data_IF_016875477246
#
_entry.id   IF_016875477246
#
_cell.length_a   1.000
_cell.length_b   1.000
_cell.length_c   1.000
_cell.angle_alpha   90.00
_cell.angle_beta   90.00
_cell.angle_gamma   90.00
#
_symmetry.space_group_name_H-M   'P 1'
#
loop_
_entity.id
_entity.type
_entity.pdbx_description
1 polymer ?
#
# COMPACT_ATOMS: atom_id res chain seq x y z
N UNK A 1 24.93 -4.04 -23.75
CA UNK A 1 23.85 -4.61 -23.97
C UNK A 1 23.41 -4.59 -25.29
N UNK A 2 23.02 -3.46 -25.91
CA UNK A 2 22.78 -2.68 -27.26
C UNK A 2 23.77 -3.41 -28.44
N UNK A 3 25.09 -3.64 -28.40
CA UNK A 3 26.11 -4.18 -28.69
C UNK A 3 26.11 -5.27 -29.10
N UNK A 4 26.41 -5.92 -27.79
CA UNK A 4 25.97 -8.03 -27.51
C UNK A 4 24.63 -8.01 -28.86
N UNK A 5 23.75 -7.55 -28.27
CA UNK A 5 21.95 -8.02 -29.08
C UNK A 5 22.25 -7.60 -30.80
N UNK A 6 23.20 -6.45 -31.41
CA UNK A 6 23.24 -6.72 -32.37
C UNK A 6 24.71 -7.45 -33.14
N UNK A 7 25.15 -7.93 -32.34
CA UNK A 7 26.52 -8.28 -32.53
C UNK A 7 26.02 -10.26 -32.37
N UNK A 8 25.08 -10.36 -32.03
CA UNK A 8 24.83 -12.36 -31.37
C UNK A 8 23.57 -12.29 -32.32
N UNK A 9 22.51 -11.58 -32.53
CA UNK A 9 21.05 -11.47 -32.81
C UNK A 9 20.49 -12.15 -31.78
N UNK A 10 20.85 -11.86 -30.64
CA UNK A 10 19.80 -12.24 -29.35
C UNK A 10 18.96 -10.95 -28.70
N UNK A 11 17.81 -11.15 -28.52
CA UNK A 11 16.59 -10.08 -28.47
C UNK A 11 17.15 -9.62 -27.07
N UNK A 12 17.30 -8.05 -26.53
CA UNK A 12 17.56 -7.46 -25.46
C UNK A 12 16.35 -6.62 -25.46
N UNK A 13 16.35 -6.27 -23.92
CA UNK A 13 15.17 -5.45 -22.85
C UNK A 13 16.25 -4.97 -22.24
N UNK A 14 16.52 -2.99 -22.42
CA UNK A 14 16.49 -1.89 -21.26
C UNK A 14 15.59 -1.53 -21.00
N UNK A 15 15.29 -1.67 -19.38
CA UNK A 15 14.46 -0.90 -18.61
C UNK A 15 15.07 0.55 -18.49
N UNK A 16 14.39 1.45 -18.15
CA UNK A 16 14.76 2.44 -17.12
C UNK A 16 13.68 3.03 -16.71
N UNK A 17 13.49 2.45 -15.42
CA UNK A 17 12.78 2.40 -14.00
C UNK A 17 12.76 3.89 -13.38
N UNK A 18 11.75 4.52 -13.41
CA UNK A 18 11.58 5.40 -11.82
C UNK A 18 11.67 4.61 -10.76
N UNK A 19 12.21 5.53 -9.73
CA UNK A 19 11.66 4.76 -8.46
C UNK A 19 10.91 4.10 -7.76
N UNK A 20 11.66 2.73 -8.11
CA UNK A 20 10.65 1.18 -7.50
C UNK A 20 10.14 1.26 -6.08
N UNK A 21 9.38 0.95 -5.81
CA UNK A 21 9.11 0.54 -4.43
C UNK A 21 7.88 -0.40 -4.57
N UNK A 22 7.75 -0.82 -2.91
CA UNK A 22 6.85 -1.90 -2.86
C UNK A 22 7.65 -3.24 -1.87
N UNK A 23 6.81 -4.09 -1.19
CA UNK A 23 7.26 -5.18 -0.68
C UNK A 23 8.52 -4.96 -0.59
N UNK A 24 9.14 -5.50 0.91
CA UNK A 24 10.09 -6.22 1.09
C UNK A 24 11.53 -5.22 0.52
N UNK A 25 11.16 -4.11 0.00
CA UNK A 25 12.47 -3.03 -0.27
C UNK A 25 12.94 -2.83 1.13
N UNK A 26 14.46 -2.80 1.26
CA UNK A 26 15.30 -2.72 1.99
C UNK A 26 15.21 -1.69 2.44
N UNK A 27 15.06 -0.96 3.65
CA UNK A 27 14.82 0.63 4.37
C UNK A 27 16.29 0.78 4.23
N UNK A 28 16.18 2.15 4.84
CA UNK A 28 17.79 3.33 5.05
C UNK A 28 18.48 2.47 3.92
N UNK A 29 18.43 2.28 2.22
CA UNK A 29 19.54 2.27 1.34
C UNK A 29 19.25 3.01 0.34
N UNK A 30 18.11 2.45 -0.44
CA UNK A 30 18.04 3.13 -1.80
C UNK A 30 16.28 3.27 -2.31
N UNK A 31 15.81 3.72 -0.98
CA UNK A 31 14.33 4.03 -1.62
C UNK A 31 14.03 4.69 -0.12
N UNK A 32 13.42 5.90 -0.83
CA UNK A 32 12.66 6.83 0.56
C UNK A 32 11.08 6.15 0.82
N UNK A 33 10.45 5.34 0.15
CA UNK A 33 9.53 5.14 0.72
C UNK A 33 9.73 3.94 1.22
N UNK A 34 10.45 2.75 1.25
CA UNK A 34 10.57 1.96 2.03
C UNK A 34 11.17 2.29 3.45
N UNK A 35 12.01 3.52 3.35
CA UNK A 35 12.56 4.00 4.59
C UNK A 35 11.11 4.40 5.40
N UNK A 36 10.56 5.60 4.64
CA UNK A 36 9.71 6.32 5.35
C UNK A 36 8.07 4.82 5.91
N UNK A 37 8.02 4.14 4.97
CA UNK A 37 7.15 3.11 5.97
C UNK A 37 7.86 2.22 6.75
N UNK A 38 8.98 1.84 6.68
CA UNK A 38 9.45 0.90 7.81
C UNK A 38 9.91 1.98 9.04
N UNK A 39 10.06 3.25 8.99
CA UNK A 39 10.22 4.45 10.36
C UNK A 39 8.92 4.17 10.98
N UNK A 40 7.82 4.66 9.75
CA UNK A 40 6.20 5.02 10.34
C UNK A 40 5.56 3.72 11.32
N UNK A 41 5.78 2.74 10.62
CA UNK A 41 5.54 1.00 10.89
C UNK A 41 6.13 0.86 12.34
N UNK A 42 7.27 1.63 12.47
CA UNK A 42 8.30 1.40 13.79
C UNK A 42 8.17 2.16 14.74
N UNK A 43 7.80 3.25 14.38
CA UNK A 43 7.38 4.37 15.28
C UNK A 43 8.16 5.69 15.33
N UNK A 44 9.43 5.13 14.33
CA UNK A 44 10.86 6.11 13.88
C UNK A 44 10.16 7.54 13.49
N UNK A 45 11.22 8.68 13.61
CA UNK A 45 10.82 10.35 12.36
C UNK A 45 11.25 9.52 11.39
N UNK A 46 10.13 10.67 10.70
CA UNK A 46 10.59 10.49 9.13
C UNK A 46 11.22 11.85 8.98
N UNK A 47 12.66 12.05 8.27
CA UNK A 47 13.52 13.13 8.46
C UNK A 47 12.81 13.34 6.72
N UNK A 48 12.33 14.96 6.55
CA UNK A 48 12.11 15.33 4.98
C UNK A 48 12.92 16.33 4.75
N UNK A 49 13.29 16.78 4.24
CA UNK A 49 14.50 17.94 4.37
C UNK A 49 13.05 19.20 3.40
N UNK A 50 12.82 18.36 2.34
CA UNK A 50 11.43 19.68 1.62
C UNK A 50 10.14 18.71 1.31
N UNK A 51 9.03 18.61 1.64
CA UNK A 51 7.86 18.26 1.67
C UNK A 51 7.25 17.70 -0.08
N UNK A 52 7.97 18.82 -0.59
CA UNK A 52 7.32 19.57 -1.70
C UNK A 52 8.40 18.58 -3.00
N UNK A 53 9.46 17.93 -2.49
CA UNK A 53 10.11 17.45 -3.38
C UNK A 53 9.05 16.21 -4.08
N UNK A 54 9.01 16.65 -4.99
CA UNK A 54 8.62 14.84 -6.15
C UNK A 54 8.86 14.11 -6.68
N UNK A 55 8.26 13.20 -6.30
CA UNK A 55 9.00 11.70 -6.99
C UNK A 55 8.27 10.90 -7.74
N UNK A 56 9.05 10.72 -8.71
CA UNK A 56 8.24 9.67 -10.00
C UNK A 56 8.10 8.35 -9.33
N UNK A 57 7.43 7.27 -9.26
CA UNK A 57 7.48 6.15 -8.82
C UNK A 57 6.76 4.70 -9.26
N UNK A 58 7.45 3.88 -9.43
CA UNK A 58 7.05 2.76 -9.73
C UNK A 58 6.66 1.43 -8.83
N UNK A 59 5.35 0.94 -8.74
CA UNK A 59 4.97 -0.14 -7.87
C UNK A 59 5.72 -1.79 -8.66
N UNK A 60 6.32 -2.05 -7.62
CA UNK A 60 7.16 -3.57 -7.62
C UNK A 60 6.64 -4.54 -8.60
N UNK A 61 5.14 -4.65 -8.33
CA UNK A 61 4.71 -5.59 -8.85
C UNK A 61 3.59 -5.48 -10.37
N UNK A 62 3.84 -3.77 -10.46
CA UNK A 62 3.52 -3.77 -11.90
C UNK A 62 4.67 -3.99 -13.14
N UNK A 63 6.35 -3.73 -11.97
CA UNK A 63 7.28 -4.16 -12.67
C UNK A 63 7.60 -5.34 -13.16
N UNK A 64 7.02 -6.14 -12.12
CA UNK A 64 7.05 -7.84 -12.36
C UNK A 64 6.40 -8.04 -13.53
N UNK A 65 5.12 -7.69 -13.90
CA UNK A 65 4.16 -7.81 -14.72
C UNK A 65 4.60 -7.76 -16.02
N UNK A 66 5.86 -6.08 -16.28
CA UNK A 66 6.21 -5.95 -17.40
C UNK A 66 7.60 -7.14 -17.97
N UNK A 67 8.14 -7.71 -17.17
CA UNK A 67 9.25 -8.07 -17.43
C UNK A 67 8.72 -10.00 -17.56
N UNK A 68 7.27 -10.12 -16.63
CA UNK A 68 6.99 -11.00 -17.48
C UNK A 68 6.40 -11.17 -19.35
N UNK A 69 5.66 -10.03 -19.55
CA UNK A 69 5.30 -9.96 -20.30
C UNK A 69 7.11 -9.52 -21.70
N UNK A 70 8.26 -9.31 -21.26
CA UNK A 70 9.15 -8.91 -22.24
C UNK A 70 9.38 -10.39 -22.55
N UNK A 71 9.57 -11.11 -21.68
CA UNK A 71 9.82 -13.01 -21.56
C UNK A 71 8.91 -13.72 -22.97
N UNK A 72 7.61 -12.95 -22.86
CA UNK A 72 6.69 -13.26 -24.03
C UNK A 72 6.82 -12.59 -25.74
N UNK A 73 7.64 -11.47 -25.26
CA UNK A 73 8.29 -10.69 -26.65
C UNK A 73 7.06 -9.49 -26.74
N UNK A 74 6.13 -9.19 -25.59
CA UNK A 74 5.41 -7.95 -25.54
C UNK A 74 5.58 -6.95 -24.40
N UNK A 75 7.21 -6.28 -24.32
CA UNK A 75 6.81 -5.34 -23.50
C UNK A 75 6.79 -4.21 -24.09
N UNK A 76 6.17 -3.21 -23.01
CA UNK A 76 6.24 -1.85 -23.84
C UNK A 76 7.25 -1.13 -23.87
N UNK A 77 7.64 -0.31 -25.28
CA UNK A 77 8.58 0.19 -25.78
C UNK A 77 8.75 1.87 -26.19
N UNK A 78 9.75 2.70 -25.75
CA UNK A 78 9.37 3.99 -26.48
C UNK A 78 9.79 3.94 -27.84
N UNK A 79 9.95 4.79 -28.60
CA UNK A 79 10.70 4.84 -30.20
C UNK A 79 11.69 5.07 -29.89
N UNK A 80 12.37 4.81 -28.95
CA UNK A 80 14.50 4.29 -28.69
C UNK A 80 14.40 3.27 -28.43
N UNK A 81 13.12 2.59 -28.28
CA UNK A 81 13.54 0.57 -28.17
C UNK A 81 13.84 0.55 -26.66
N UNK A 82 13.47 1.57 -25.80
CA UNK A 82 13.76 1.33 -24.03
C UNK A 82 12.28 0.66 -23.54
N UNK A 83 12.30 -0.06 -22.85
CA UNK A 83 11.58 -0.72 -22.33
C UNK A 83 10.92 -0.28 -20.89
N UNK A 84 9.63 0.26 -20.85
CA UNK A 84 9.25 0.47 -19.62
C UNK A 84 8.05 0.06 -18.94
N UNK A 85 7.87 0.50 -17.74
CA UNK A 85 6.46 0.18 -17.11
C UNK A 85 5.35 1.58 -17.02
N UNK A 86 4.49 1.00 -17.88
CA UNK A 86 3.43 1.83 -18.55
C UNK A 86 2.73 2.68 -17.40
N UNK A 87 2.75 1.94 -16.46
CA UNK A 87 2.14 2.46 -15.06
C UNK A 87 3.13 4.01 -13.57
N UNK A 88 3.36 5.13 -14.17
CA UNK A 88 3.76 5.63 -13.43
C UNK A 88 2.97 6.43 -11.99
N UNK A 89 3.70 6.72 -11.16
CA UNK A 89 2.34 7.65 -10.13
C UNK A 89 3.67 9.05 -9.64
N UNK A 90 2.79 10.26 -9.54
CA UNK A 90 3.95 11.15 -9.06
C UNK A 90 3.41 11.43 -7.86
N UNK A 91 4.10 11.52 -7.11
CA UNK A 91 3.78 12.16 -5.35
C UNK A 91 4.42 12.57 -4.93
N UNK A 92 4.52 13.67 -3.71
CA UNK A 92 5.46 14.28 -3.19
C UNK A 92 5.72 13.48 -1.91
N UNK A 93 7.04 14.17 -1.08
CA UNK A 93 7.46 13.62 -0.38
C UNK A 93 6.08 13.51 1.02
N UNK A 94 5.93 15.23 0.99
CA UNK A 94 4.99 15.27 1.93
C UNK A 94 3.29 14.50 1.72
N UNK A 95 3.14 14.31 0.68
CA UNK A 95 1.77 13.28 0.52
C UNK A 95 2.61 12.28 0.94
N UNK A 96 3.28 11.38 0.98
CA UNK A 96 3.35 10.18 0.96
C UNK A 96 3.62 10.07 3.05
N UNK A 97 4.34 10.90 3.64
CA UNK A 97 4.53 11.20 4.85
C UNK A 97 2.77 11.36 5.50
N UNK A 98 1.75 11.65 5.08
CA UNK A 98 0.51 12.33 5.06
C UNK A 98 0.07 10.91 5.28
N UNK A 99 -0.12 10.48 3.84
CA UNK A 99 -0.70 9.10 4.15
C UNK A 99 0.03 7.97 4.93
N UNK A 100 0.74 7.78 5.02
CA UNK A 100 1.79 6.77 6.12
C UNK A 100 1.05 7.34 7.41
N UNK A 101 1.04 8.45 8.11
CA UNK A 101 0.11 8.82 9.17
C UNK A 101 -0.99 8.37 9.44
N UNK A 102 -1.91 8.68 8.13
CA UNK A 102 -3.26 7.92 8.44
C UNK A 102 -3.18 6.65 8.50
N UNK A 103 -2.07 5.27 7.82
CA UNK A 103 -2.40 4.41 8.05
C UNK A 103 -1.96 4.04 9.27
N UNK A 104 -1.44 4.34 10.08
CA UNK A 104 -0.63 4.39 11.32
C UNK A 104 -1.90 4.55 12.16
N UNK A 105 -2.33 5.91 12.09
CA UNK A 105 -3.88 5.94 12.70
C UNK A 105 -4.56 4.88 12.55
N UNK A 106 -5.19 4.35 11.55
CA UNK A 106 -6.03 3.71 11.24
C UNK A 106 -5.88 2.28 12.15
N UNK A 107 -5.11 1.98 12.47
CA UNK A 107 -4.99 0.77 13.41
C UNK A 107 -5.77 0.86 15.01
N UNK A 108 -5.54 2.35 15.60
CA UNK A 108 -6.19 2.32 16.68
C UNK A 108 -7.83 3.30 16.21
N UNK A 109 -8.27 3.52 15.51
CA UNK A 109 -9.05 4.40 14.98
C UNK A 109 -10.00 3.26 13.94
N UNK A 110 -9.52 2.16 14.12
CA UNK A 110 -10.51 0.94 13.32
C UNK A 110 -11.09 1.43 12.11
N UNK A 111 -10.51 2.90 11.31
CA UNK A 111 -11.08 3.26 10.02
C UNK A 111 -10.38 2.65 9.01
N UNK A 112 -10.31 1.61 7.90
CA UNK A 112 -9.81 1.28 7.03
C UNK A 112 -9.55 2.53 5.86
N UNK A 113 -8.33 2.96 5.76
CA UNK A 113 -7.75 3.76 4.95
C UNK A 113 -8.58 3.47 3.52
N UNK A 114 -9.44 4.93 2.89
CA UNK A 114 -9.63 4.36 1.94
C UNK A 114 -8.77 4.33 0.06
N UNK A 115 -9.10 2.97 -0.05
CA UNK A 115 -7.75 2.61 -1.42
C UNK A 115 -8.38 2.32 -2.21
N UNK A 116 -8.60 2.87 -3.18
CA UNK A 116 -9.40 2.83 -4.40
C UNK A 116 -8.61 1.41 -5.33
N UNK A 117 -9.63 0.97 -5.94
CA UNK A 117 -8.74 -0.44 -6.83
C UNK A 117 -7.46 -0.17 -7.69
N UNK A 118 -6.19 -0.54 -7.65
CA UNK A 118 -5.07 -0.28 -8.08
C UNK A 118 -4.60 0.77 -8.10
N UNK A 119 -5.29 1.76 -7.19
CA UNK A 119 -4.40 3.17 -6.89
C UNK A 119 -2.74 2.86 -6.44
N UNK A 120 -2.53 4.36 -6.44
CA UNK A 120 -1.29 4.31 -5.63
C UNK A 120 -1.36 4.45 -3.94
N UNK A 121 -2.40 4.58 -3.61
CA UNK A 121 -2.25 4.36 -1.78
C UNK A 121 -2.82 2.87 -1.78
N UNK A 122 -3.18 2.54 -2.58
CA UNK A 122 -3.83 0.37 -2.18
C UNK A 122 -2.14 0.02 -2.01
N UNK A 123 -1.65 0.45 -3.02
CA UNK A 123 -0.28 0.08 -3.20
C UNK A 123 0.74 0.49 -2.22
N UNK A 124 0.58 1.82 -1.82
CA UNK A 124 1.57 2.13 -0.77
C UNK A 124 1.44 2.06 1.07
N UNK A 125 -0.15 1.29 1.00
CA UNK A 125 -1.00 0.47 2.32
C UNK A 125 0.01 -0.79 1.87
N UNK A 126 -0.47 -1.64 1.09
CA UNK A 126 0.04 -3.18 1.06
C UNK A 126 1.87 -2.62 1.35
N UNK A 127 2.27 -2.05 0.99
CA UNK A 127 4.27 -1.77 1.46
C UNK A 127 4.00 -1.36 2.36
N UNK A 128 3.48 0.02 3.62
CA UNK A 128 3.17 -0.13 5.07
C UNK A 128 3.05 -1.49 5.62
N UNK A 129 1.51 -2.37 5.21
CA UNK A 129 1.85 -3.00 6.18
C UNK A 129 2.73 -4.63 5.76
N UNK A 130 3.91 -4.30 5.22
CA UNK A 130 4.86 -5.42 4.89
C UNK A 130 5.92 -5.03 5.73
N UNK A 131 5.75 -3.88 6.44
CA UNK A 131 6.98 -3.12 7.77
C UNK A 131 6.32 -3.40 8.88
N UNK A 132 5.49 -3.48 8.73
CA UNK A 132 4.81 -3.96 10.92
C UNK A 132 5.60 -4.79 10.92
N UNK A 133 5.79 -4.41 12.55
CA UNK A 133 6.53 -6.35 13.38
C UNK A 133 5.43 -6.85 13.39
N UNK A 134 5.38 -7.79 13.85
CA UNK A 134 5.34 -9.66 13.56
C UNK A 134 3.83 -9.43 15.02
N UNK A 135 4.37 -8.59 16.15
CA UNK A 135 3.70 -8.03 17.36
C UNK A 135 2.79 -6.80 17.40
N UNK A 136 3.03 -6.10 15.70
CA UNK A 136 1.87 -4.73 16.02
C UNK A 136 1.01 -5.30 14.73
N UNK A 137 0.78 -6.51 14.55
CA UNK A 137 -0.27 -7.05 13.24
C UNK A 137 -1.86 -7.38 13.95
N UNK A 138 -1.98 -7.92 15.56
CA UNK A 138 -2.81 -8.00 16.26
C UNK A 138 -3.00 -6.35 16.67
N UNK A 139 -4.25 -6.03 17.11
CA UNK A 139 -4.33 -4.86 17.81
C UNK A 139 -5.67 -5.22 18.97
N UNK A 140 -5.96 -4.75 19.86
CA UNK A 140 -7.13 -5.14 21.34
C UNK A 140 -8.43 -4.38 20.31
N UNK A 141 -9.27 -5.31 20.43
CA UNK A 141 -10.63 -4.85 20.29
C UNK A 141 -11.43 -3.92 21.54
N UNK A 142 -12.34 -3.23 21.89
CA UNK A 142 -12.98 -3.05 22.58
C UNK A 142 -14.31 -3.35 22.78
N UNK A 143 -14.65 -4.61 23.51
CA UNK A 143 -16.19 -5.24 23.39
C UNK A 143 -16.68 -3.97 24.71
N UNK A 144 -18.14 -3.79 24.52
CA UNK A 144 -19.15 -2.99 24.86
C UNK A 144 -19.73 -4.30 25.73
N UNK A 145 -19.89 -4.09 27.16
CA UNK A 145 -21.01 -5.37 27.13
C UNK A 145 -22.26 -4.63 28.11
N UNK A 146 -23.40 -4.97 28.14
CA UNK A 146 -24.64 -4.75 28.77
C UNK A 146 -25.19 -5.86 29.28
N UNK A 147 -26.89 -5.47 29.74
CA UNK A 147 -27.04 -6.75 30.20
C UNK A 147 -28.06 -7.82 28.90
N UNK A 148 -28.18 -6.69 27.87
CA UNK A 148 -28.68 -6.92 27.03
C UNK A 148 -27.85 -8.12 25.64
N UNK A 149 -26.28 -8.12 25.89
CA UNK A 149 -25.51 -8.92 25.59
C UNK A 149 -24.07 -7.94 25.51
N UNK A 150 -23.63 -7.99 24.11
CA UNK A 150 -22.23 -7.15 23.66
C UNK A 150 -21.80 -7.22 22.23
N UNK A 151 -21.36 -5.82 22.06
CA UNK A 151 -20.96 -5.28 20.88
C UNK A 151 -19.54 -5.50 21.16
N UNK A 152 -18.95 -5.90 19.84
CA UNK A 152 -17.61 -5.34 19.47
C UNK A 152 -17.25 -5.09 17.82
N UNK A 153 -17.13 -3.46 18.07
CA UNK A 153 -16.52 -3.38 16.55
C UNK A 153 -15.09 -3.75 16.26
N UNK A 154 -15.09 -4.16 14.94
CA UNK A 154 -13.63 -4.58 14.21
C UNK A 154 -13.15 -3.89 13.35
N UNK A 155 -13.99 -3.20 12.36
CA UNK A 155 -13.06 -2.05 11.49
C UNK A 155 -14.57 -1.12 11.16
N UNK A 156 -14.33 -0.34 10.42
CA UNK A 156 -15.53 0.64 9.50
C UNK A 156 -14.54 1.27 8.53
N UNK A 157 -15.36 1.83 7.63
CA UNK A 157 -15.01 2.28 6.38
C UNK A 157 -15.59 3.64 6.38
N UNK A 158 -15.39 4.85 5.31
CA UNK A 158 -16.10 6.46 5.06
C UNK A 158 -17.43 5.23 4.69
N UNK A 159 -16.81 4.62 3.37
CA UNK A 159 -17.85 4.75 2.35
C UNK A 159 -18.90 3.36 2.38
N UNK A 160 -18.27 2.32 3.01
CA UNK A 160 -18.69 0.80 3.26
C UNK A 160 -19.56 0.85 4.17
N UNK A 161 -19.64 1.66 5.00
CA UNK A 161 -19.93 1.70 7.02
C UNK A 161 -18.99 0.20 7.36
N UNK A 162 -19.64 -0.28 8.86
CA UNK A 162 -19.35 -0.88 9.87
C UNK A 162 -19.17 -2.24 10.27
N UNK A 163 -18.06 -3.15 10.02
CA UNK A 163 -17.97 -4.53 10.49
C UNK A 163 -17.89 -4.69 12.21
N UNK A 164 -18.55 -5.42 12.88
CA UNK A 164 -18.56 -5.69 14.05
C UNK A 164 -19.74 -7.11 14.54
N UNK A 165 -19.40 -7.44 15.72
CA UNK A 165 -19.83 -8.75 16.27
C UNK A 165 -20.82 -8.69 17.01
N UNK A 166 -22.14 -8.74 17.06
CA UNK A 166 -22.98 -8.67 18.04
C UNK A 166 -23.35 -9.78 18.82
N UNK A 167 -23.24 -9.82 20.21
CA UNK A 167 -23.86 -11.11 20.73
C UNK A 167 -25.31 -10.51 21.45
N UNK A 168 -26.34 -11.42 21.34
CA UNK A 168 -27.74 -10.75 22.10
C UNK A 168 -27.88 -12.10 22.76
N UNK A 169 -27.98 -12.03 24.50
CA UNK A 169 -28.78 -13.02 25.56
C UNK A 169 -30.17 -13.62 24.63
N UNK A 170 -30.30 -14.59 25.87
CA UNK A 170 -31.85 -15.42 25.26
C UNK A 170 -32.73 -14.22 25.94
N UNK A 171 -33.48 -14.01 24.93
CA UNK A 171 -35.34 -13.14 25.24
C UNK A 171 -35.08 -12.12 25.08
N UNK A 172 -34.03 -11.67 24.51
CA UNK A 172 -33.51 -9.98 24.29
C UNK A 172 -33.75 -9.57 22.86
N UNK A 173 -34.68 -8.67 22.82
CA UNK A 173 -35.21 -8.13 21.53
C UNK A 173 -34.14 -7.00 21.17
N UNK A 174 -33.61 -6.80 20.25
CA UNK A 174 -32.59 -5.26 19.90
C UNK A 174 -33.60 -5.21 18.52
N UNK A 175 -32.67 -3.74 18.67
CA UNK A 175 -33.54 -2.73 17.19
C UNK A 175 -34.83 -2.66 17.51
N UNK A 176 -35.88 -2.74 16.31
CA UNK A 176 -37.31 -2.30 16.49
C UNK A 176 -37.17 -0.91 15.55
N UNK A 177 -36.03 -0.90 14.16
CA UNK A 177 -36.06 0.16 13.90
C UNK A 177 -35.70 -0.59 12.46
N UNK A 178 -36.10 0.30 11.07
CA UNK A 178 -35.72 -0.02 10.02
C UNK A 178 -34.39 0.27 9.10
N UNK A 179 -34.35 -0.48 8.36
CA UNK A 179 -33.28 -0.27 7.64
C UNK A 179 -33.14 0.43 5.95
N UNK A 180 -33.08 1.03 6.25
CA UNK A 180 -32.89 2.25 4.42
C UNK A 180 -31.68 1.59 3.43
#
# INVERSE_FOLDING_TARGET
IRKYGRETGTKTYIYRFPNVFGKWCRPNYNSAVATFCYNTANGLALRIDNEATQLRLVYIDDVVQELILALEDKAHRDENGICYVPKVYERTLGEIAGLLEEYKKSRTSLDIPYTAKDSFEKKLYSTYLSYLPIQSFSYPLVMHEDQRGSFTEILRSLERGQFSVNISKPGITKGNHWHN
#
